data_IF_800294073961
#
_entry.id   IF_800294073961
#
_cell.length_a   1.000
_cell.length_b   1.000
_cell.length_c   1.000
_cell.angle_alpha   90.00
_cell.angle_beta   90.00
_cell.angle_gamma   90.00
#
_symmetry.space_group_name_H-M   'P 1'
#
loop_
_entity.id
_entity.type
_entity.pdbx_description
1 polymer ?
#
# COMPACT_ATOMS: atom_id res chain seq x y z
N UNK A 1 -0.84 -27.36 -1.17
CA UNK A 1 -0.22 -25.84 -0.91
C UNK A 1 0.63 -25.72 -1.87
N UNK A 2 1.34 -24.38 -2.10
CA UNK A 2 2.30 -24.21 -3.44
C UNK A 2 3.31 -24.31 -2.42
N UNK A 3 4.73 -24.43 -3.04
CA UNK A 3 5.98 -24.18 -2.67
C UNK A 3 6.92 -23.20 -3.52
N UNK A 4 7.63 -22.44 -3.49
CA UNK A 4 8.37 -21.56 -4.00
C UNK A 4 9.28 -22.65 -4.93
N UNK A 5 9.37 -21.96 -6.32
CA UNK A 5 9.94 -22.90 -7.59
C UNK A 5 11.20 -22.96 -7.44
N UNK A 6 12.12 -23.58 -7.81
CA UNK A 6 13.56 -23.68 -7.93
C UNK A 6 14.30 -22.52 -8.55
N UNK A 7 13.47 -21.45 -9.19
CA UNK A 7 14.19 -20.37 -9.62
C UNK A 7 13.86 -19.47 -8.56
N UNK A 8 12.40 -19.25 -8.09
CA UNK A 8 12.00 -18.35 -7.12
C UNK A 8 13.34 -18.61 -5.57
N UNK A 9 13.33 -19.87 -5.05
CA UNK A 9 14.76 -20.46 -3.96
C UNK A 9 15.91 -19.97 -4.93
N UNK A 10 16.39 -20.08 -5.94
CA UNK A 10 17.70 -19.11 -6.02
C UNK A 10 17.16 -17.97 -5.95
N UNK A 11 16.41 -17.21 -6.78
CA UNK A 11 16.65 -15.78 -6.31
C UNK A 11 16.71 -15.52 -5.10
N UNK A 12 16.46 -16.05 -4.04
CA UNK A 12 16.34 -15.82 -2.59
C UNK A 12 17.41 -16.24 -1.79
N UNK A 13 18.44 -17.56 -2.81
CA UNK A 13 19.39 -17.44 -1.93
C UNK A 13 20.55 -16.36 -2.42
N UNK A 14 20.74 -16.35 -4.40
CA UNK A 14 21.32 -14.89 -4.45
C UNK A 14 20.88 -13.94 -4.01
N UNK A 15 19.76 -13.38 -3.67
CA UNK A 15 19.61 -12.12 -3.18
C UNK A 15 19.99 -11.98 -1.61
N UNK A 16 20.16 -13.08 -0.50
CA UNK A 16 20.47 -13.46 0.49
C UNK A 16 21.85 -13.39 0.68
N UNK A 17 22.68 -13.69 -0.46
CA UNK A 17 24.15 -13.94 -0.58
C UNK A 17 24.33 -12.39 -0.98
N UNK A 18 24.18 -11.77 -2.24
CA UNK A 18 24.58 -10.44 -2.34
C UNK A 18 24.57 -8.99 -1.19
N UNK A 19 23.48 -9.33 -0.05
CA UNK A 19 22.90 -8.81 0.53
C UNK A 19 24.07 -9.07 2.26
N UNK A 20 24.53 -9.56 2.11
CA UNK A 20 25.45 -10.76 3.11
C UNK A 20 26.83 -10.48 2.46
N UNK A 21 27.05 -10.11 1.28
CA UNK A 21 28.46 -9.81 1.09
C UNK A 21 28.82 -8.34 1.11
N UNK A 22 27.59 -7.32 0.64
CA UNK A 22 27.27 -5.99 0.62
C UNK A 22 27.72 -5.55 2.08
N UNK A 23 26.30 -6.44 3.04
CA UNK A 23 26.57 -5.85 4.66
C UNK A 23 27.25 -6.51 5.53
N UNK A 24 27.61 -7.50 5.15
CA UNK A 24 28.33 -8.54 6.08
C UNK A 24 27.38 -9.74 7.10
N UNK A 25 28.21 -10.31 7.77
CA UNK A 25 27.20 -11.93 7.81
C UNK A 25 26.39 -11.63 9.26
N UNK A 26 26.56 -10.54 10.10
CA UNK A 26 26.43 -10.38 11.46
C UNK A 26 25.37 -10.18 12.11
N UNK A 27 23.89 -9.33 10.86
CA UNK A 27 22.54 -9.27 11.34
C UNK A 27 21.60 -10.85 10.65
N UNK A 28 22.47 -11.36 9.66
CA UNK A 28 21.84 -12.78 9.30
C UNK A 28 21.97 -13.93 10.13
N UNK A 29 23.59 -13.85 10.90
CA UNK A 29 23.99 -14.81 11.88
C UNK A 29 23.79 -14.94 12.98
N UNK A 30 24.09 -13.79 13.71
CA UNK A 30 23.89 -13.23 15.11
C UNK A 30 22.87 -12.06 15.64
N UNK A 31 21.73 -11.54 14.59
CA UNK A 31 20.98 -11.03 14.99
C UNK A 31 19.78 -11.46 15.88
N UNK A 32 18.96 -11.02 17.18
CA UNK A 32 18.34 -11.33 17.38
C UNK A 32 17.36 -11.77 16.73
N UNK A 33 16.49 -12.76 16.56
CA UNK A 33 14.99 -13.16 15.87
C UNK A 33 13.86 -12.82 16.78
N UNK A 34 13.70 -11.65 16.14
CA UNK A 34 12.41 -11.01 17.15
C UNK A 34 11.12 -12.06 17.21
N UNK A 35 10.69 -11.98 18.28
CA UNK A 35 9.30 -12.48 18.37
C UNK A 35 8.26 -11.52 18.92
N UNK A 36 6.86 -11.79 19.39
CA UNK A 36 5.96 -10.89 19.96
C UNK A 36 6.24 -11.11 21.72
N UNK A 37 6.99 -11.00 22.13
CA UNK A 37 7.36 -11.03 23.74
C UNK A 37 8.12 -9.94 24.15
N UNK A 38 7.57 -9.85 25.91
CA UNK A 38 7.79 -8.61 26.64
C UNK A 38 9.74 -8.86 26.70
N UNK A 39 10.64 -9.90 26.42
CA UNK A 39 11.76 -9.87 26.12
C UNK A 39 12.61 -8.69 24.96
N UNK A 40 11.94 -8.80 24.07
CA UNK A 40 11.97 -7.93 22.90
C UNK A 40 11.60 -6.61 22.87
N UNK A 41 10.18 -6.48 23.19
CA UNK A 41 9.35 -5.63 23.84
C UNK A 41 8.76 -5.48 25.20
N UNK A 42 9.77 -4.77 25.96
CA UNK A 42 9.43 -4.62 27.03
C UNK A 42 8.27 -3.44 27.17
N UNK A 43 8.63 -2.20 26.35
CA UNK A 43 7.59 -1.48 26.84
C UNK A 43 6.57 -1.41 26.84
N UNK A 44 5.73 -0.83 27.42
CA UNK A 44 4.22 -0.69 27.98
C UNK A 44 3.28 -0.35 26.60
N UNK A 45 2.74 -0.94 26.45
CA UNK A 45 1.73 -0.78 24.43
C UNK A 45 0.83 0.31 24.91
N UNK A 46 0.85 1.34 24.12
CA UNK A 46 -0.13 2.05 24.07
C UNK A 46 -0.68 2.41 22.55
N UNK A 47 -1.87 2.41 21.97
CA UNK A 47 -2.30 2.80 20.97
C UNK A 47 -2.31 4.09 20.76
N UNK A 48 -1.29 5.04 20.43
CA UNK A 48 -0.94 5.88 20.63
C UNK A 48 -0.06 6.16 19.86
N UNK A 49 0.63 8.16 19.75
CA UNK A 49 1.83 8.53 19.06
C UNK A 49 3.32 7.49 19.90
N UNK A 50 2.96 7.73 21.27
CA UNK A 50 3.99 7.31 22.53
C UNK A 50 4.15 6.08 22.04
N UNK A 51 3.33 5.34 22.11
CA UNK A 51 3.65 3.35 22.00
C UNK A 51 4.26 3.13 20.45
N UNK A 52 3.31 3.85 19.50
CA UNK A 52 4.12 3.82 18.10
C UNK A 52 5.20 4.50 18.13
N UNK A 53 5.97 5.59 18.74
CA UNK A 53 7.17 5.94 18.57
C UNK A 53 7.84 5.01 19.47
N UNK A 54 7.54 4.24 20.67
CA UNK A 54 8.67 3.39 21.30
C UNK A 54 8.40 2.08 20.17
N UNK A 55 7.97 1.74 19.54
CA UNK A 55 7.95 0.44 18.60
C UNK A 55 8.57 0.75 17.07
N UNK A 56 9.08 1.98 16.62
CA UNK A 56 9.74 2.09 15.84
C UNK A 56 10.88 2.56 16.62
N UNK A 57 11.30 2.75 17.74
CA UNK A 57 13.03 3.19 18.15
C UNK A 57 13.34 2.30 18.30
N UNK A 58 12.19 0.94 18.83
CA UNK A 58 13.08 -0.24 18.85
C UNK A 58 13.37 -0.90 17.44
N UNK A 59 12.55 -0.54 16.50
CA UNK A 59 12.95 -1.39 15.27
C UNK A 59 14.45 -1.05 14.52
N UNK A 60 14.38 0.41 14.70
CA UNK A 60 15.63 1.22 14.44
C UNK A 60 16.36 0.76 15.19
N UNK A 61 16.79 0.54 16.75
CA UNK A 61 18.03 0.11 17.05
C UNK A 61 18.24 -1.26 16.34
N UNK A 62 17.01 -2.52 16.64
CA UNK A 62 17.61 -3.56 15.74
C UNK A 62 17.85 -3.49 14.67
N UNK A 63 17.87 -2.96 14.02
CA UNK A 63 18.48 -2.64 12.46
C UNK A 63 19.34 -1.93 12.78
N UNK A 64 20.16 -1.26 13.44
CA UNK A 64 21.45 -0.43 13.94
C UNK A 64 21.27 0.79 13.44
N UNK A 65 20.84 1.57 13.66
CA UNK A 65 20.38 3.13 12.99
C UNK A 65 20.12 3.83 14.05
N UNK A 66 20.41 3.51 15.28
CA UNK A 66 20.02 4.15 16.30
C UNK A 66 20.99 5.47 16.34
N UNK A 67 21.98 5.68 15.57
CA UNK A 67 22.81 7.03 15.28
C UNK A 67 21.45 8.22 14.77
N UNK A 68 20.64 7.78 13.90
CA UNK A 68 19.74 8.65 12.79
C UNK A 68 18.62 9.49 14.11
N UNK A 69 18.19 10.49 13.82
CA UNK A 69 17.06 10.78 14.01
C UNK A 69 15.82 9.98 13.50
N UNK A 70 14.32 10.20 14.19
CA UNK A 70 13.49 9.94 13.65
C UNK A 70 12.27 10.77 14.05
N UNK A 71 11.57 10.93 12.70
CA UNK A 71 10.36 11.88 12.45
C UNK A 71 8.82 11.39 12.26
N UNK A 72 7.94 11.43 13.16
CA UNK A 72 6.86 10.63 12.67
C UNK A 72 5.78 11.26 12.83
N UNK A 73 5.43 10.82 12.26
CA UNK A 73 3.30 11.22 11.73
C UNK A 73 2.36 10.29 11.77
N UNK A 74 1.31 10.56 12.55
CA UNK A 74 0.31 9.75 12.61
C UNK A 74 -0.53 10.32 11.84
N UNK A 75 -1.42 9.28 10.62
CA UNK A 75 -2.53 10.50 10.16
C UNK A 75 -3.92 9.73 10.21
N UNK A 76 -4.44 10.35 11.05
CA UNK A 76 -5.88 9.65 10.59
C UNK A 76 -7.41 10.44 10.33
N UNK A 77 -6.72 11.71 9.05
CA UNK A 77 -6.82 12.26 8.16
C UNK A 77 -6.00 12.89 7.69
N UNK A 78 -6.29 13.47 5.99
CA UNK A 78 -4.96 14.18 5.18
C UNK A 78 -4.77 15.04 5.94
N UNK A 79 -3.10 15.67 6.38
CA UNK A 79 -2.53 16.82 6.79
C UNK A 79 -2.57 17.05 5.47
N UNK A 80 -2.94 18.46 4.69
CA UNK A 80 -2.98 18.54 3.18
C UNK A 80 -1.76 19.11 2.48
N UNK A 81 -0.21 19.16 3.59
CA UNK A 81 0.96 18.98 3.47
C UNK A 81 1.69 17.92 3.26
N UNK A 82 0.86 16.87 3.98
CA UNK A 82 1.49 15.44 3.50
C UNK A 82 1.23 14.81 2.50
N UNK A 83 -0.33 15.43 1.75
CA UNK A 83 -0.63 15.25 0.47
C UNK A 83 0.52 15.57 -0.46
N UNK A 84 0.77 16.39 -0.34
CA UNK A 84 2.04 17.10 -1.04
C UNK A 84 3.35 16.65 -1.49
N UNK A 85 3.77 15.19 -0.75
CA UNK A 85 4.78 14.96 -0.82
C UNK A 85 4.39 13.46 -1.21
N UNK A 86 3.37 12.79 -1.29
CA UNK A 86 2.58 11.73 -2.18
C UNK A 86 2.65 11.90 -3.25
N UNK A 87 3.81 11.37 -3.90
CA UNK A 87 3.56 11.27 -5.86
C UNK A 87 2.31 11.32 -6.83
N UNK A 88 1.26 10.82 -5.60
CA UNK A 88 0.56 9.86 -6.17
C UNK A 88 -0.95 10.56 -5.54
N UNK A 89 -2.57 10.67 -5.76
CA UNK A 89 -3.55 10.40 -4.94
C UNK A 89 -3.61 9.18 -4.72
N UNK A 90 -3.37 8.86 -3.71
CA UNK A 90 -4.03 7.44 -3.49
C UNK A 90 -5.09 6.50 -3.09
N UNK A 91 -6.02 5.81 -3.68
CA UNK A 91 -6.87 5.23 -3.48
C UNK A 91 -7.30 4.46 -2.26
N UNK A 92 -5.97 3.91 -1.64
CA UNK A 92 -6.20 3.44 -0.38
C UNK A 92 -5.03 3.54 0.38
N UNK A 93 -4.71 4.53 1.51
CA UNK A 93 -3.69 4.70 1.93
C UNK A 93 -2.63 3.68 2.70
N UNK A 94 -1.33 3.39 2.43
CA UNK A 94 -0.54 2.37 2.73
C UNK A 94 -1.10 2.64 4.33
N UNK A 95 -0.26 1.88 5.28
CA UNK A 95 -0.15 0.97 6.53
C UNK A 95 0.29 2.00 6.84
N UNK A 96 1.70 1.84 6.98
CA UNK A 96 3.11 3.08 7.07
C UNK A 96 3.88 3.37 5.53
N UNK A 97 5.02 4.01 5.79
CA UNK A 97 5.57 4.59 4.93
C UNK A 97 6.60 5.36 5.19
N UNK A 98 7.41 4.92 4.86
CA UNK A 98 9.16 5.60 4.87
C UNK A 98 9.39 6.63 3.56
N UNK A 99 10.39 7.78 4.11
CA UNK A 99 9.94 8.94 2.96
C UNK A 99 11.58 9.42 2.55
N UNK A 100 12.50 8.14 3.07
CA UNK A 100 14.09 8.84 3.19
C UNK A 100 14.30 9.60 4.29
N UNK A 101 15.85 9.81 4.03
CA UNK A 101 16.84 10.23 5.11
C UNK A 101 17.34 11.93 4.44
N UNK A 102 16.56 12.70 5.59
CA UNK A 102 17.43 14.55 5.43
C UNK A 102 18.28 14.20 6.42
N UNK A 103 19.21 15.56 6.33
CA UNK A 103 19.48 15.63 7.97
C UNK A 103 19.91 14.78 9.16
N UNK A 104 20.01 13.68 8.77
CA UNK A 104 20.18 12.81 9.63
C UNK A 104 19.07 12.42 10.57
N UNK A 105 18.07 12.50 9.79
CA UNK A 105 16.35 12.39 10.31
C UNK A 105 15.86 11.38 9.21
N UNK A 106 15.16 9.88 9.87
CA UNK A 106 14.33 9.32 8.93
C UNK A 106 13.12 9.88 8.79
N UNK A 107 12.30 10.11 7.70
CA UNK A 107 10.94 10.31 7.68
C UNK A 107 10.10 9.04 7.74
N UNK A 108 8.88 8.96 8.99
CA UNK A 108 8.05 7.83 8.87
C UNK A 108 6.40 8.25 8.84
N UNK A 109 5.58 7.51 8.59
CA UNK A 109 4.30 7.68 8.89
C UNK A 109 4.02 6.35 9.05
N UNK A 110 2.70 6.47 9.95
CA UNK A 110 1.74 5.36 10.13
C UNK A 110 0.10 5.96 10.19
N UNK A 111 -0.47 4.95 9.16
CA UNK A 111 -2.41 5.82 9.39
C UNK A 111 -2.79 4.91 10.78
N UNK A 112 -3.36 5.33 11.46
CA UNK A 112 -4.16 5.38 12.81
C UNK A 112 -4.91 4.63 12.86
N UNK A 113 -5.29 4.24 12.02
CA UNK A 113 -6.38 2.97 11.84
C UNK A 113 -5.69 1.53 11.97
N UNK A 114 -4.37 1.70 11.49
CA UNK A 114 -3.56 0.52 12.00
C UNK A 114 -2.55 0.57 13.37
N UNK A 115 -2.87 1.43 14.15
CA UNK A 115 -2.29 1.34 15.63
C UNK A 115 -3.01 0.63 16.91
N UNK A 116 -3.87 -0.36 16.33
CA UNK A 116 -4.49 -0.56 17.35
C UNK A 116 -3.80 -2.15 17.99
N UNK A 117 -3.35 -3.03 17.39
CA UNK A 117 -2.41 -4.71 17.37
C UNK A 117 -1.22 -3.89 17.31
N UNK A 118 -0.17 -4.46 18.11
CA UNK A 118 1.32 -3.68 18.35
C UNK A 118 1.77 -5.30 17.06
N UNK A 119 1.61 -6.48 17.11
CA UNK A 119 1.99 -7.22 16.03
C UNK A 119 1.70 -6.39 14.93
N UNK A 120 1.26 -5.76 14.71
CA UNK A 120 0.69 -5.14 13.20
C UNK A 120 1.69 -4.00 13.09
N UNK A 121 1.73 -2.99 13.56
CA UNK A 121 2.58 -2.00 14.55
C UNK A 121 4.33 -2.39 13.65
N UNK A 122 4.35 -3.67 14.47
CA UNK A 122 6.08 -3.91 14.57
C UNK A 122 6.03 -4.82 13.38
N UNK A 123 4.83 -5.21 12.20
CA UNK A 123 5.40 -5.53 10.93
C UNK A 123 5.13 -4.92 10.13
N UNK A 124 4.50 -3.63 10.53
CA UNK A 124 4.46 -2.40 9.28
C UNK A 124 6.00 -1.68 9.36
N UNK A 125 6.24 -1.51 10.54
CA UNK A 125 8.10 -0.44 10.81
C UNK A 125 8.88 -2.01 10.52
N UNK A 126 8.78 -3.50 10.86
CA UNK A 126 9.57 -4.28 10.29
C UNK A 126 10.04 -4.04 8.84
N UNK A 127 8.74 -3.60 7.68
CA UNK A 127 9.64 -3.44 6.90
C UNK A 127 9.81 -1.63 6.17
N UNK A 128 8.80 -1.14 6.97
CA UNK A 128 9.48 0.29 6.63
C UNK A 128 11.03 0.92 6.85
N UNK A 129 11.35 0.19 7.93
CA UNK A 129 12.61 0.07 8.75
C UNK A 129 14.00 -0.55 7.81
N UNK A 130 13.19 -1.80 7.50
CA UNK A 130 14.11 -2.05 6.25
C UNK A 130 14.34 -1.32 4.99
N UNK A 131 13.43 -0.87 4.43
CA UNK A 131 13.75 0.23 3.58
C UNK A 131 14.53 1.52 4.12
N UNK A 132 14.17 2.04 4.87
CA UNK A 132 15.38 2.64 6.00
C UNK A 132 16.92 2.18 5.94
N UNK A 133 16.57 1.12 6.14
CA UNK A 133 18.28 0.15 6.11
C UNK A 133 18.97 0.01 4.74
N UNK A 134 18.05 -0.36 3.92
CA UNK A 134 18.12 -0.01 2.47
C UNK A 134 18.74 1.15 2.06
N UNK A 135 18.14 2.29 1.96
CA UNK A 135 18.12 3.87 1.92
C UNK A 135 19.73 4.44 2.50
N UNK A 136 19.71 3.98 4.22
CA UNK A 136 20.77 4.18 4.56
C UNK A 136 22.19 4.02 3.85
N UNK A 137 22.01 2.16 3.54
CA UNK A 137 23.11 1.56 3.15
C UNK A 137 23.43 1.75 1.42
N UNK A 138 22.69 2.74 0.84
CA UNK A 138 22.86 2.65 -0.51
C UNK A 138 22.44 1.02 -1.10
N UNK A 139 21.73 0.44 -0.98
CA UNK A 139 21.02 -0.71 -1.35
C UNK A 139 20.00 -0.51 -2.63
N UNK A 140 19.45 0.58 -2.55
CA UNK A 140 18.39 0.99 -3.50
C UNK A 140 18.36 0.23 -4.83
N UNK A 141 17.37 -0.28 -5.35
CA UNK A 141 17.23 -0.97 -7.03
C UNK A 141 16.28 0.07 -7.18
N UNK A 142 16.40 0.52 -8.73
CA UNK A 142 15.66 1.09 -10.18
C UNK A 142 14.47 0.88 -9.92
N UNK A 143 14.16 -0.59 -10.02
CA UNK A 143 13.22 -1.68 -10.07
C UNK A 143 12.32 -1.90 -9.03
N UNK A 144 11.37 -1.54 -8.76
CA UNK A 144 10.51 -1.09 -7.27
C UNK A 144 9.96 -2.36 -6.72
N UNK A 145 9.11 -3.39 -8.01
CA UNK A 145 8.73 -4.59 -7.30
C UNK A 145 10.02 -5.63 -6.64
N UNK A 146 10.71 -5.28 -7.46
CA UNK A 146 12.35 -5.73 -7.25
C UNK A 146 13.20 -5.56 -5.99
N UNK A 147 12.91 -3.70 -5.55
CA UNK A 147 13.49 -3.18 -4.08
C UNK A 147 12.40 -3.94 -2.91
N UNK A 148 11.29 -4.13 -3.80
CA UNK A 148 9.99 -3.98 -2.42
C UNK A 148 10.22 -5.71 -1.83
N UNK A 149 10.41 -6.69 -2.85
CA UNK A 149 11.12 -8.11 -2.57
C UNK A 149 12.43 -7.94 -1.47
N UNK A 150 13.02 -7.14 -1.96
CA UNK A 150 14.66 -7.25 -1.45
C UNK A 150 14.71 -6.56 -0.10
N UNK A 151 13.77 -5.87 0.10
CA UNK A 151 13.02 -5.34 1.73
C UNK A 151 12.70 -6.02 2.64
N UNK A 152 11.64 -6.52 1.67
CA UNK A 152 11.08 -8.08 2.60
C UNK A 152 11.91 -9.14 2.67
N UNK A 153 13.15 -9.60 1.90
CA UNK A 153 14.58 -10.26 2.75
C UNK A 153 15.12 -9.58 3.56
N UNK A 154 15.41 -8.14 3.57
CA UNK A 154 16.27 -7.52 4.47
C UNK A 154 15.51 -7.60 5.86
N UNK A 155 14.20 -7.45 6.24
CA UNK A 155 13.50 -8.06 7.04
C UNK A 155 14.07 -9.23 7.52
N UNK A 156 14.14 -10.57 7.25
CA UNK A 156 14.34 -12.13 7.06
C UNK A 156 16.48 -11.19 7.94
N UNK A 157 17.42 -10.63 7.14
CA UNK A 157 17.90 -10.78 7.00
C UNK A 157 18.29 -9.98 9.03
N UNK A 158 17.62 -8.77 9.28
CA UNK A 158 17.89 -8.04 10.24
C UNK A 158 17.35 -8.87 11.45
N UNK A 159 16.32 -10.12 11.14
CA UNK A 159 15.83 -10.68 12.42
C UNK A 159 14.41 -10.42 12.62
N UNK A 160 13.74 -9.45 11.20
CA UNK A 160 12.45 -9.24 11.64
C UNK A 160 11.01 -10.33 11.68
N UNK A 161 12.14 -11.13 10.27
CA UNK A 161 11.09 -11.58 9.69
C UNK A 161 9.94 -12.76 9.88
N UNK A 162 9.30 -12.78 11.36
CA UNK A 162 8.82 -13.63 11.86
C UNK A 162 7.48 -12.90 11.64
N UNK A 163 7.43 -11.44 11.95
CA UNK A 163 6.30 -10.50 11.89
C UNK A 163 5.87 -10.65 10.15
N UNK A 164 7.02 -9.85 9.39
CA UNK A 164 6.60 -10.05 8.07
C UNK A 164 5.98 -11.12 7.73
N UNK A 165 6.42 -12.22 7.98
CA UNK A 165 5.74 -13.59 7.43
C UNK A 165 4.27 -13.58 7.98
N UNK A 166 4.27 -13.33 9.00
CA UNK A 166 2.86 -13.83 9.76
C UNK A 166 1.65 -12.67 8.77
N UNK A 167 2.32 -11.26 8.69
CA UNK A 167 1.48 -9.75 7.62
C UNK A 167 1.21 -9.97 6.11
N UNK A 168 2.42 -11.12 5.73
CA UNK A 168 2.27 -11.15 4.11
C UNK A 168 1.06 -11.83 3.96
N UNK A 169 -0.02 -12.52 4.92
CA UNK A 169 -1.03 -13.11 3.84
C UNK A 169 -1.81 -12.04 3.67
N UNK A 170 -2.26 -11.38 5.20
CA UNK A 170 -3.31 -10.56 5.44
C UNK A 170 -2.94 -9.46 4.18
N UNK A 171 -2.25 -9.11 3.87
CA UNK A 171 -2.21 -7.68 2.31
C UNK A 171 -2.48 -8.75 1.40
N UNK A 172 -2.39 -9.43 1.19
CA UNK A 172 -2.84 -10.90 0.20
C UNK A 172 -4.15 -11.35 0.02
N UNK A 173 -4.58 -10.90 0.85
CA UNK A 173 -6.35 -11.00 0.80
C UNK A 173 -7.30 -10.13 1.04
N UNK A 174 -6.38 -8.90 1.03
CA UNK A 174 -7.16 -7.28 0.54
C UNK A 174 -7.18 -7.23 -1.30
N UNK A 175 -6.55 -7.96 -1.69
CA UNK A 175 -6.00 -7.87 -3.31
C UNK A 175 -6.88 -8.65 -3.90
N UNK A 176 -7.86 -9.64 -3.62
CA UNK A 176 -8.60 -10.45 -4.50
C UNK A 176 -9.81 -10.48 -4.54
N UNK A 177 -10.21 -8.59 -4.63
CA UNK A 177 -11.41 -7.73 -5.33
C UNK A 177 -11.37 -7.10 -6.15
N UNK A 178 -10.63 -7.17 -7.34
CA UNK A 178 -10.82 -5.84 -8.63
C UNK A 178 -9.67 -6.83 -9.63
N UNK A 179 -10.09 -7.24 -10.49
CA UNK A 179 -9.99 -7.34 -11.89
C UNK A 179 -9.52 -6.22 -12.41
N UNK A 180 -8.19 -6.19 -12.95
CA UNK A 180 -7.52 -4.86 -13.87
C UNK A 180 -6.95 -5.22 -14.83
N UNK A 181 -6.73 -4.16 -15.99
CA UNK A 181 -6.12 -4.48 -17.32
C UNK A 181 -5.83 -2.89 -17.52
N UNK A 182 -4.64 -2.61 -17.92
CA UNK A 182 -3.84 -1.91 -17.88
C UNK A 182 -3.95 -0.60 -18.15
N UNK A 183 -2.75 -0.02 -17.53
CA UNK A 183 -2.58 1.89 -17.38
C UNK A 183 -1.47 2.08 -16.66
N UNK A 184 -0.25 2.52 -16.83
CA UNK A 184 0.99 2.39 -16.00
C UNK A 184 1.05 3.39 -15.20
N UNK A 185 1.75 2.67 -14.17
CA UNK A 185 2.31 3.94 -13.22
C UNK A 185 1.84 4.47 -11.89
N UNK A 186 2.33 3.43 -10.82
CA UNK A 186 2.74 3.86 -9.20
C UNK A 186 1.42 3.88 -8.60
N UNK A 187 1.22 2.51 -8.27
CA UNK A 187 -0.11 2.40 -6.55
C UNK A 187 0.84 0.89 -6.27
N UNK A 188 0.59 0.85 -5.46
CA UNK A 188 1.54 -0.29 -4.61
C UNK A 188 -0.03 -1.27 -4.29
N UNK A 189 -0.04 -1.64 -5.39
CA UNK A 189 -1.04 -2.98 -5.49
C UNK A 189 -0.92 -3.90 -4.41
N UNK A 190 -1.76 -3.91 -3.39
CA UNK A 190 -2.03 -5.27 -2.79
C UNK A 190 -1.82 -6.57 -3.48
N UNK A 191 -0.36 -7.32 -3.97
CA UNK A 191 0.14 -8.70 -4.03
C UNK A 191 1.44 -8.64 -3.41
N UNK A 192 1.35 -9.04 -2.35
CA UNK A 192 2.74 -9.12 -1.12
C UNK A 192 3.89 -9.71 -1.91
N UNK A 193 4.91 -8.53 -1.27
CA UNK A 193 6.10 -8.65 -2.51
C UNK A 193 6.82 -9.40 -2.49
N UNK A 194 6.90 -10.55 -0.89
CA UNK A 194 7.59 -12.00 -0.68
C UNK A 194 6.16 -12.49 -0.20
N UNK A 195 5.92 -13.66 -0.87
CA UNK A 195 4.84 -14.75 -0.79
C UNK A 195 4.89 -15.46 1.07
N UNK A 196 4.03 -15.49 1.61
CA UNK A 196 4.38 -16.38 2.46
C UNK A 196 5.17 -17.43 2.51
N UNK A 197 5.27 -18.34 1.53
CA UNK A 197 5.96 -19.34 0.86
C UNK A 197 7.33 -18.76 0.76
N UNK A 198 7.30 -18.20 0.18
CA UNK A 198 9.32 -17.08 -0.10
C UNK A 198 9.54 -16.57 1.42
N UNK A 199 8.92 -15.96 2.15
CA UNK A 199 9.12 -15.75 3.50
C UNK A 199 9.77 -16.83 4.32
N UNK A 200 8.61 -17.78 4.45
CA UNK A 200 9.03 -18.98 5.07
C UNK A 200 10.48 -19.77 4.94
N UNK A 201 10.56 -19.98 3.48
CA UNK A 201 11.92 -20.06 3.05
C UNK A 201 13.17 -20.01 3.43
N UNK A 202 13.19 -18.73 3.39
CA UNK A 202 14.09 -17.76 3.73
C UNK A 202 14.11 -17.45 4.95
N UNK A 203 13.36 -17.36 5.90
CA UNK A 203 13.39 -17.94 7.60
C UNK A 203 14.07 -19.09 7.87
N UNK A 204 13.44 -20.51 6.81
CA UNK A 204 14.04 -21.49 7.22
C UNK A 204 15.48 -22.05 7.17
N UNK A 205 15.85 -20.81 5.87
CA UNK A 205 17.41 -21.24 5.41
C UNK A 205 18.25 -19.74 6.47
N UNK A 206 17.72 -19.23 6.93
CA UNK A 206 18.20 -18.68 8.01
C UNK A 206 18.61 -19.04 9.18
N UNK A 207 17.65 -20.19 9.79
CA UNK A 207 17.39 -20.73 10.57
C UNK A 207 18.41 -22.44 10.62
N UNK A 208 18.80 -22.91 9.26
CA UNK A 208 19.12 -24.32 9.46
C UNK A 208 21.12 -23.23 9.16
N UNK A 209 21.11 -22.33 8.52
CA UNK A 209 22.76 -21.88 8.68
C UNK A 209 22.91 -21.41 10.04
N UNK A 210 22.29 -20.58 10.91
CA UNK A 210 22.72 -20.60 12.50
C UNK A 210 22.50 -21.97 13.10
N UNK A 211 22.61 -22.95 12.73
CA UNK A 211 22.02 -24.42 13.51
C UNK A 211 21.45 -24.27 14.54
N UNK A 212 20.24 -23.38 14.40
CA UNK A 212 19.55 -23.17 15.60
C UNK A 212 19.07 -24.42 16.16
N UNK A 213 19.06 -25.15 17.59
CA UNK A 213 18.82 -26.61 18.08
C UNK A 213 17.23 -26.53 17.97
N UNK A 214 16.90 -27.98 17.89
CA UNK A 214 15.20 -27.89 17.47
C UNK A 214 14.33 -27.57 18.45
N UNK A 215 14.57 -27.81 19.71
CA UNK A 215 13.99 -26.75 20.56
C UNK A 215 13.95 -25.42 20.29
N UNK A 216 14.59 -24.39 19.80
CA UNK A 216 14.78 -22.99 19.53
C UNK A 216 13.72 -22.95 18.55
N UNK A 217 14.04 -23.30 17.63
CA UNK A 217 13.16 -23.42 16.17
C UNK A 217 11.69 -24.04 16.61
N UNK A 218 11.44 -24.81 17.50
CA UNK A 218 10.06 -25.79 17.89
C UNK A 218 9.27 -24.08 18.84
N UNK A 219 10.26 -23.18 19.67
CA UNK A 219 9.83 -21.85 20.14
C UNK A 219 9.23 -20.94 19.21
N UNK A 220 10.21 -20.49 18.44
CA UNK A 220 9.95 -19.68 17.04
C UNK A 220 8.67 -19.90 16.35
N UNK A 221 8.56 -21.31 15.78
CA UNK A 221 7.54 -21.75 14.94
C UNK A 221 6.17 -21.74 15.73
N UNK A 222 5.82 -21.11 17.27
CA UNK A 222 4.58 -20.94 17.82
C UNK A 222 4.51 -19.86 17.36
N UNK A 223 5.42 -18.71 17.34
CA UNK A 223 4.74 -16.97 16.90
C UNK A 223 4.69 -16.90 15.31
N UNK A 224 4.78 -17.77 14.52
CA UNK A 224 4.11 -18.34 13.42
C UNK A 224 2.53 -18.51 13.57
N UNK A 225 1.70 -18.16 12.10
CA UNK A 225 0.58 -18.54 11.92
C UNK A 225 0.18 -19.84 11.37
N UNK A 226 -1.02 -20.12 11.45
CA UNK A 226 -0.83 -21.81 11.08
C UNK A 226 -0.40 -22.01 9.38
N UNK A 227 -0.48 -21.05 8.59
CA UNK A 227 -0.59 -21.26 7.61
C UNK A 227 1.43 -21.58 7.61
N UNK A 228 1.44 -20.49 7.81
CA UNK A 228 3.32 -20.15 7.88
C UNK A 228 4.02 -20.89 8.47
N UNK A 229 4.09 -21.23 9.51
CA UNK A 229 3.91 -22.39 10.43
C UNK A 229 4.16 -23.52 9.79
N UNK A 230 3.26 -24.10 8.74
CA UNK A 230 3.27 -25.51 8.10
C UNK A 230 4.26 -25.05 7.22
N UNK A 231 4.36 -24.60 6.55
CA UNK A 231 5.46 -23.58 5.21
C UNK A 231 7.01 -24.16 5.85
N UNK A 232 7.08 -23.01 6.44
CA UNK A 232 8.52 -23.27 7.57
C UNK A 232 8.98 -24.66 7.83
N UNK A 233 8.04 -25.37 8.13
CA UNK A 233 8.27 -27.18 8.77
C UNK A 233 8.44 -27.65 7.39
N UNK A 234 7.98 -27.88 6.56
CA UNK A 234 7.90 -27.97 5.10
C UNK A 234 9.43 -27.54 4.22
N UNK A 235 9.83 -26.56 4.31
CA UNK A 235 11.01 -26.41 4.21
C UNK A 235 12.11 -26.78 5.00
N UNK A 236 12.07 -26.74 6.17
CA UNK A 236 13.23 -27.23 7.61
C UNK A 236 13.43 -28.89 6.87
N UNK A 237 12.05 -29.79 6.96
CA UNK A 237 12.37 -31.11 6.75
C UNK A 237 13.12 -31.35 5.48
N UNK A 238 13.06 -30.76 4.24
CA UNK A 238 13.43 -30.55 2.76
C UNK A 238 14.83 -30.34 2.72
N UNK A 239 15.16 -29.03 3.68
CA UNK A 239 16.41 -28.41 3.66
C UNK A 239 17.61 -29.26 4.78
N UNK A 240 16.87 -30.36 5.21
CA UNK A 240 17.28 -31.00 6.34
C UNK A 240 18.98 -32.25 5.81
N UNK A 241 19.88 -31.69 6.38
CA UNK A 241 21.20 -32.01 6.22
C UNK A 241 22.15 -31.35 4.87
N UNK A 242 20.88 -29.70 4.36
CA UNK A 242 21.62 -28.97 3.36
C UNK A 242 22.65 -28.14 3.90
N UNK A 243 23.19 -27.64 5.11
CA UNK A 243 23.45 -26.85 6.21
C UNK A 243 25.12 -26.02 5.08
N UNK A 244 25.74 -27.18 5.34
CA UNK A 244 26.82 -26.88 4.26
C UNK A 244 26.72 -26.38 2.74
N UNK A 245 25.60 -27.03 2.02
CA UNK A 245 25.62 -26.34 0.94
C UNK A 245 25.12 -24.90 1.03
N UNK A 246 24.09 -24.51 1.83
CA UNK A 246 23.94 -23.40 1.94
C UNK A 246 24.55 -22.35 2.61
N UNK A 247 25.40 -22.43 3.71
CA UNK A 247 26.78 -22.23 3.94
C UNK A 247 27.22 -21.90 3.01
N UNK A 248 27.94 -22.55 1.96
CA UNK A 248 28.78 -22.44 0.76
C UNK A 248 28.17 -21.43 -0.18
N UNK A 249 27.03 -21.63 -0.13
CA UNK A 249 26.17 -20.90 -1.45
C UNK A 249 25.74 -19.20 -0.80
N UNK A 250 25.56 -19.02 0.83
CA UNK A 250 25.35 -17.90 0.97
C UNK A 250 27.20 -17.22 1.46
N UNK A 251 28.25 -17.95 1.17
CA UNK A 251 29.35 -17.39 1.53
C UNK A 251 29.42 -17.36 3.46
N UNK A 252 29.07 -18.22 4.39
CA UNK A 252 28.86 -18.20 5.35
C UNK A 252 30.38 -18.36 6.20
N UNK A 253 31.35 -17.85 6.89
CA UNK A 253 32.57 -18.85 7.57
C UNK A 253 32.11 -19.85 8.93
N UNK A 254 32.85 -20.69 8.77
CA UNK A 254 32.71 -21.63 10.10
C UNK A 254 32.84 -20.53 11.04
N UNK A 255 31.64 -21.52 11.94
CA UNK A 255 30.58 -21.09 13.28
C UNK A 255 32.19 -20.21 13.89
N UNK A 256 33.00 -20.56 14.23
CA UNK A 256 34.00 -20.00 15.37
C UNK A 256 34.26 -18.46 14.17
N UNK A 257 34.28 -18.15 13.55
CA UNK A 257 34.68 -17.00 12.88
C UNK A 257 33.72 -15.85 13.25
N UNK A 258 32.11 -16.47 13.67
CA UNK A 258 30.90 -15.57 13.81
C UNK A 258 31.27 -14.29 14.86
N UNK A 259 31.02 -13.12 14.25
CA UNK A 259 30.63 -11.89 15.38
C UNK A 259 29.57 -11.88 16.39
N UNK A 260 29.98 -11.63 17.17
CA UNK A 260 29.28 -12.35 18.90
C UNK A 260 27.45 -11.38 18.51
N UNK A 261 26.84 -12.21 18.96
CA UNK A 261 25.36 -11.40 19.19
C UNK A 261 25.30 -10.59 20.39
N UNK A 262 24.94 -8.69 19.91
CA UNK A 262 24.89 -7.78 20.84
C UNK A 262 24.17 -8.14 22.11
N UNK A 263 24.76 -8.24 23.18
CA UNK A 263 23.80 -8.27 24.17
C UNK A 263 22.30 -7.28 24.58
N UNK A 264 21.12 -8.30 23.84
CA UNK A 264 19.90 -7.57 24.18
C UNK A 264 19.51 -6.46 25.26
N UNK A 265 20.23 -6.60 26.26
CA UNK A 265 20.26 -5.64 27.33
C UNK A 265 21.19 -4.58 27.00
N UNK A 266 22.24 -4.48 26.33
CA UNK A 266 22.71 -3.18 25.34
C UNK A 266 21.66 -2.63 24.53
N UNK A 267 21.02 -2.93 23.52
CA UNK A 267 19.66 -2.73 22.91
C UNK A 267 18.67 -2.52 23.09
N UNK A 268 18.34 -2.69 24.73
CA UNK A 268 17.27 -2.04 25.18
C UNK A 268 17.86 -0.48 25.93
N UNK A 269 18.86 -0.50 26.21
CA UNK A 269 19.18 0.80 27.13
C UNK A 269 19.30 1.94 25.35
N UNK A 270 19.34 1.30 24.63
CA UNK A 270 19.44 2.76 23.61
C UNK A 270 18.11 3.24 23.29
N UNK A 271 17.89 4.23 23.16
CA UNK A 271 16.97 5.05 23.04
C UNK A 271 16.82 5.99 21.80
N UNK A 272 16.12 6.47 20.79
CA UNK A 272 16.02 7.20 19.63
C UNK A 272 16.06 8.55 20.09
N UNK A 273 16.72 9.48 19.10
CA UNK A 273 16.58 10.97 19.14
C UNK A 273 15.12 11.06 18.37
N UNK A 274 14.04 11.55 19.07
CA UNK A 274 12.48 11.99 18.17
C UNK A 274 12.48 13.62 17.52
N UNK A 275 12.82 13.95 16.52
CA UNK A 275 12.99 15.24 16.20
C UNK A 275 11.60 15.95 15.83
N UNK A 276 11.04 17.56 16.57
CA UNK A 276 10.46 17.77 16.75
C UNK A 276 10.09 18.88 15.26
N UNK A 277 10.91 18.65 14.55
CA UNK A 277 10.53 19.57 13.28
C UNK A 277 9.16 19.82 12.87
N UNK A 278 8.42 19.09 12.48
CA UNK A 278 7.03 19.23 12.64
C UNK A 278 5.89 19.55 13.95
N UNK A 279 6.57 19.88 14.86
CA UNK A 279 5.86 20.38 16.22
C UNK A 279 6.07 21.64 16.61
N UNK A 280 6.54 22.39 15.91
CA UNK A 280 6.77 23.90 16.22
C UNK A 280 5.49 24.38 15.29
N UNK A 281 3.84 24.70 15.84
CA UNK A 281 3.64 25.82 15.70
C UNK A 281 4.15 27.17 15.35
N UNK A 282 4.58 27.47 14.05
CA UNK A 282 5.06 29.16 13.70
C UNK A 282 5.30 29.34 12.44
N UNK A 283 4.83 28.96 11.41
CA UNK A 283 4.88 29.84 9.94
C UNK A 283 6.34 30.58 9.97
N UNK A 284 7.32 30.00 9.37
CA UNK A 284 7.88 31.31 8.63
C UNK A 284 7.66 31.28 7.17
N UNK A 285 7.37 32.32 6.76
CA UNK A 285 7.16 32.43 5.23
C UNK A 285 8.07 31.53 4.34
N UNK A 286 7.29 30.47 3.17
CA UNK A 286 8.46 30.24 2.57
C UNK A 286 9.13 29.06 2.69
N UNK A 287 9.17 28.05 3.18
CA UNK A 287 9.86 26.75 2.28
C UNK A 287 9.18 25.92 1.91
N UNK A 288 8.37 25.93 0.73
CA UNK A 288 7.78 24.98 0.45
C UNK A 288 8.33 23.72 0.31
N UNK A 289 7.75 22.84 0.35
CA UNK A 289 8.61 21.01 0.38
C UNK A 289 8.85 20.95 -0.84
N UNK A 290 8.50 21.86 -2.10
CA UNK A 290 9.04 21.10 -3.21
C UNK A 290 10.71 21.55 -2.86
N UNK A 291 10.94 22.89 -2.17
CA UNK A 291 12.46 22.99 -2.49
C UNK A 291 13.30 21.75 -1.84
N UNK A 292 12.61 20.91 -1.49
CA UNK A 292 13.49 19.38 -0.49
C UNK A 292 13.77 18.30 -1.54
N UNK A 293 12.93 18.41 -2.49
CA UNK A 293 13.20 17.11 -3.72
C UNK A 293 13.69 17.71 -5.05
N UNK A 294 14.21 19.40 -4.99
CA UNK A 294 14.90 20.13 -6.56
C UNK A 294 16.55 19.41 -6.63
N UNK A 295 17.04 18.65 -5.61
CA UNK A 295 18.73 17.85 -5.78
C UNK A 295 18.52 16.68 -6.07
N UNK A 296 17.09 15.62 -6.35
CA UNK A 296 17.25 14.64 -6.94
C UNK A 296 17.40 14.11 -8.33
N UNK A 297 17.08 15.35 -9.13
CA UNK A 297 17.05 15.33 -10.86
C UNK A 297 17.62 15.94 -11.78
N UNK A 298 19.10 16.36 -10.80
CA UNK A 298 19.96 17.82 -11.61
C UNK A 298 20.95 16.66 -11.58
N UNK A 299 21.09 15.78 -12.71
CA UNK A 299 21.66 15.34 -13.81
C UNK A 299 21.40 15.48 -14.96
N UNK A 300 22.27 16.11 -15.77
CA UNK A 300 21.89 16.50 -17.29
C UNK A 300 20.42 16.99 -17.75
N UNK A 301 20.01 18.04 -17.42
CA UNK A 301 19.49 19.27 -18.93
C UNK A 301 19.84 20.57 -18.89
N UNK A 302 21.12 20.78 -19.70
CA UNK A 302 21.32 22.32 -20.29
C UNK A 302 20.01 22.70 -20.96
N UNK A 303 20.06 23.89 -20.21
CA UNK A 303 19.91 24.70 -21.22
C UNK A 303 18.10 25.35 -21.84
N UNK A 304 17.60 26.38 -21.45
CA UNK A 304 16.98 27.00 -22.26
C UNK A 304 15.15 27.35 -21.72
N UNK A 305 15.04 28.44 -21.81
CA UNK A 305 13.54 28.61 -22.02
C UNK A 305 12.34 29.02 -20.67
N UNK A 306 12.24 30.07 -20.05
CA UNK A 306 11.27 31.33 -20.17
C UNK A 306 10.11 30.63 -19.55
N UNK A 307 10.05 31.30 -17.94
CA UNK A 307 8.64 31.73 -17.73
C UNK A 307 7.67 32.34 -17.90
N UNK A 308 6.41 31.69 -17.79
CA UNK A 308 4.88 31.99 -17.61
C UNK A 308 4.03 31.37 -17.16
N UNK A 309 3.91 32.09 -15.49
CA UNK A 309 3.07 31.79 -14.53
C UNK A 309 2.02 32.33 -14.82
N UNK A 310 0.95 31.39 -15.15
CA UNK A 310 -0.91 31.97 -15.38
C UNK A 310 -1.28 31.25 -14.01
N UNK A 311 -1.77 32.15 -12.79
CA UNK A 311 -2.77 31.23 -11.64
C UNK A 311 -4.15 30.69 -12.73
N UNK A 312 -4.40 29.58 -12.72
CA UNK A 312 -5.37 28.95 -13.07
C UNK A 312 -6.29 28.34 -11.41
N UNK A 313 -7.45 29.38 -11.64
CA UNK A 313 -8.46 29.10 -10.89
C UNK A 313 -9.42 27.30 -10.94
N UNK A 314 -8.96 26.33 -9.90
CA UNK A 314 -9.50 25.32 -10.58
C UNK A 314 -11.29 25.30 -10.28
N UNK A 315 -11.53 25.15 -11.72
CA UNK A 315 -13.10 24.91 -12.11
C UNK A 315 -13.49 24.00 -11.25
N UNK A 316 -14.57 24.15 -10.19
CA UNK A 316 -15.22 23.02 -9.57
C UNK A 316 -16.69 22.41 -10.57
N UNK A 317 -15.88 21.28 -11.44
CA UNK A 317 -17.11 20.63 -12.45
C UNK A 317 -17.56 19.08 -11.88
N UNK A 318 -18.46 18.90 -12.37
CA UNK A 318 -18.93 17.21 -12.05
C UNK A 318 -19.53 16.94 -12.90
N UNK A 319 -20.21 15.35 -13.10
CA UNK A 319 -20.69 15.40 -14.48
C UNK A 319 -22.15 14.47 -14.05
N UNK A 320 -23.00 13.99 -14.80
CA UNK A 320 -23.91 13.35 -14.87
C UNK A 320 -24.14 11.89 -14.78
N UNK A 321 -24.35 11.25 -13.84
CA UNK A 321 -24.34 9.52 -13.87
C UNK A 321 -25.86 9.27 -13.97
N UNK A 322 -25.81 7.95 -14.67
CA UNK A 322 -27.55 7.17 -14.96
C UNK A 322 -27.30 6.47 -13.57
N UNK A 323 -28.06 6.31 -13.00
CA UNK A 323 -28.71 5.23 -12.07
C UNK A 323 -29.79 4.10 -12.19
N UNK A 324 -29.06 3.02 -12.97
CA UNK A 324 -29.66 2.17 -13.64
C UNK A 324 -30.78 0.97 -12.81
N UNK A 325 -30.69 0.89 -11.77
CA UNK A 325 -31.17 0.04 -10.38
C UNK A 325 -32.55 -0.18 -10.77
N UNK A 326 -32.95 -0.71 -11.78
CA UNK A 326 -34.85 -0.90 -11.56
C UNK A 326 -34.38 -2.54 -10.96
N UNK A 327 -33.62 -2.73 -10.35
CA UNK A 327 -33.48 -4.27 -9.85
C UNK A 327 -34.58 -4.43 -8.53
N UNK A 328 -35.17 -3.60 -7.56
CA UNK A 328 -35.84 -3.33 -6.42
C UNK A 328 -37.43 -3.46 -7.69
N UNK A 329 -37.71 -3.17 -8.23
CA UNK A 329 -39.00 -3.16 -9.02
C UNK A 329 -38.93 -4.79 -9.72
N UNK A 330 -38.27 -5.10 -10.59
CA UNK A 330 -37.59 -6.09 -11.17
C UNK A 330 -38.17 -7.40 -10.71
N UNK A 331 -37.87 -7.26 -9.14
CA UNK A 331 -37.56 -8.34 -7.86
C UNK A 331 -38.72 -8.16 -7.62
N UNK A 332 -39.74 -7.29 -6.99
CA UNK A 332 -41.21 -7.23 -6.46
C UNK A 332 -42.11 -7.72 -7.14
N UNK A 333 -42.22 -7.59 -8.62
CA UNK A 333 -42.94 -7.46 -9.50
C UNK A 333 -43.32 -8.89 -10.21
N UNK A 334 -41.72 -9.72 -10.01
CA UNK A 334 -41.47 -11.31 -10.21
C UNK A 334 -42.18 -11.96 -8.99
N UNK A 335 -41.92 -11.88 -7.94
CA UNK A 335 -42.48 -12.29 -6.50
C UNK A 335 -44.11 -11.92 -6.72
N UNK A 336 -44.45 -10.96 -6.88
CA UNK A 336 -45.79 -10.90 -7.28
C UNK A 336 -46.46 -11.50 -8.31
N UNK A 337 -45.61 -11.88 -9.36
CA UNK A 337 -46.29 -12.55 -10.64
C UNK A 337 -45.91 -14.18 -10.03
N UNK A 338 -44.72 -14.81 -9.15
CA UNK A 338 -44.58 -15.82 -8.53
C UNK A 338 -45.45 -16.64 -8.19
N UNK A 339 -46.22 -15.65 -7.02
CA UNK A 339 -47.17 -15.62 -5.80
C UNK A 339 -48.25 -15.92 -6.55
N UNK A 340 -48.57 -15.32 -7.49
CA UNK A 340 -50.04 -15.02 -8.03
C UNK A 340 -50.02 -16.14 -9.23
N UNK A 341 -49.33 -16.51 -9.73
CA UNK A 341 -49.08 -17.65 -10.78
C UNK A 341 -49.35 -19.07 -9.89
N UNK A 342 -48.80 -19.47 -9.05
CA UNK A 342 -48.93 -20.33 -7.69
C UNK A 342 -50.49 -20.62 -7.87
N UNK A 343 -51.34 -19.55 -7.11
CA UNK A 343 -52.03 -19.18 -6.20
C UNK A 343 -53.21 -19.63 -7.42
N UNK A 344 -53.16 -18.55 -8.42
CA UNK A 344 -54.40 -19.20 -9.58
C UNK A 344 -54.31 -20.45 -10.34
N UNK A 345 -53.41 -21.52 -10.14
CA UNK A 345 -53.19 -22.46 -10.73
C UNK A 345 -53.24 -24.08 -9.45
N UNK A 346 -53.90 -23.86 -8.56
CA UNK A 346 -53.99 -24.30 -7.25
C UNK A 346 -52.72 -25.08 -6.99
N UNK A 347 -51.10 -24.59 -6.78
CA UNK A 347 -50.00 -24.82 -6.76
C UNK A 347 -48.91 -25.97 -7.88
N UNK A 348 -49.74 -25.50 -8.98
CA UNK A 348 -48.81 -26.11 -10.50
C UNK A 348 -47.35 -25.37 -10.60
N UNK A 349 -46.36 -25.99 -10.17
CA UNK A 349 -45.27 -25.17 -10.08
C UNK A 349 -44.78 -24.55 -11.58
N UNK A 350 -44.91 -25.30 -12.68
CA UNK A 350 -45.17 -24.66 -14.41
C UNK A 350 -45.80 -22.69 -13.93
N UNK A 351 -46.78 -22.71 -13.49
CA UNK A 351 -47.81 -21.44 -13.59
C UNK A 351 -47.16 -20.28 -12.69
N UNK A 352 -46.20 -21.24 -11.99
CA UNK A 352 -45.48 -20.22 -10.93
C UNK A 352 -44.39 -19.68 -11.63
N UNK A 353 -43.46 -20.55 -11.95
CA UNK A 353 -42.29 -20.08 -12.92
C UNK A 353 -43.08 -19.02 -14.04
N UNK A 354 -43.83 -19.17 -14.92
CA UNK A 354 -44.46 -18.28 -15.50
C UNK A 354 -45.22 -16.42 -15.50
N UNK A 355 -45.54 -16.87 -14.40
CA UNK A 355 -45.68 -15.72 -13.59
C UNK A 355 -44.93 -14.86 -13.27
N UNK A 356 -43.84 -15.60 -12.65
CA UNK A 356 -42.52 -14.86 -12.09
C UNK A 356 -42.05 -14.10 -13.49
N UNK A 357 -41.87 -14.83 -14.50
CA UNK A 357 -40.98 -14.51 -15.88
C UNK A 357 -42.14 -13.17 -16.64
N UNK A 358 -43.33 -13.21 -16.16
CA UNK A 358 -44.11 -12.10 -16.68
C UNK A 358 -44.01 -10.90 -16.17
N UNK A 359 -44.08 -11.50 -14.31
CA UNK A 359 -44.02 -10.20 -13.49
C UNK A 359 -42.41 -9.40 -13.57
N UNK A 360 -41.49 -10.55 -14.29
CA UNK A 360 -39.98 -9.80 -14.03
C UNK A 360 -39.81 -8.61 -15.20
N UNK A 361 -40.78 -9.53 -16.52
CA UNK A 361 -40.76 -8.51 -17.69
C UNK A 361 -41.39 -6.99 -17.70
N UNK A 362 -42.52 -7.45 -16.46
CA UNK A 362 -43.51 -6.14 -16.40
C UNK A 362 -42.73 -4.86 -15.35
N UNK A 363 -41.49 -5.44 -14.46
CA UNK A 363 -40.82 -4.81 -13.98
C UNK A 363 -39.91 -4.00 -14.39
N UNK A 364 -39.08 -4.52 -15.54
CA UNK A 364 -37.77 -4.59 -15.96
C UNK A 364 -39.18 -3.15 -17.09
N UNK A 365 -39.91 -3.16 -17.73
CA UNK A 365 -40.92 -2.28 -18.38
C UNK A 365 -40.98 -0.93 -17.61
N UNK A 366 -41.59 -1.14 -16.56
CA UNK A 366 -42.24 -0.06 -15.43
C UNK A 366 -40.90 0.55 -15.11
N UNK A 367 -39.81 0.07 -14.51
CA UNK A 367 -38.41 0.27 -14.26
C UNK A 367 -37.75 0.85 -15.38
N UNK A 368 -38.15 1.07 -16.46
CA UNK A 368 -37.09 2.33 -17.36
C UNK A 368 -38.21 3.25 -17.63
N UNK A 369 -39.17 3.02 -17.41
CA UNK A 369 -40.16 4.48 -17.43
C UNK A 369 -40.34 5.07 -16.24
N UNK A 370 -39.80 4.67 -14.89
CA UNK A 370 -40.07 5.68 -13.68
C UNK A 370 -38.20 5.92 -13.22
N UNK A 371 -37.39 5.16 -13.40
CA UNK A 371 -36.24 4.92 -12.65
C UNK A 371 -35.27 5.60 -13.68
N UNK A 372 -34.83 6.45 -14.22
CA UNK A 372 -33.70 7.33 -14.99
C UNK A 372 -33.67 8.65 -13.74
N UNK A 373 -32.82 8.12 -12.77
CA UNK A 373 -32.57 9.36 -12.04
C UNK A 373 -30.99 9.34 -12.13
N UNK A 374 -30.50 10.54 -12.69
CA UNK A 374 -29.03 11.07 -12.85
C UNK A 374 -28.77 11.59 -11.38
N UNK A 375 -27.15 11.11 -11.22
CA UNK A 375 -26.38 11.90 -9.72
C UNK A 375 -25.43 12.33 -10.26
N UNK A 376 -25.05 13.24 -9.29
CA UNK A 376 -23.87 13.95 -9.44
C UNK A 376 -22.62 13.20 -9.20
N UNK A 377 -21.36 13.26 -10.16
CA UNK A 377 -20.30 12.54 -10.13
C UNK A 377 -19.58 12.39 -8.45
N UNK A 378 -19.51 13.66 -7.93
CA UNK A 378 -18.84 13.96 -7.25
C UNK A 378 -19.19 12.38 -5.98
N UNK A 379 -18.26 11.97 -5.25
CA UNK A 379 -18.46 11.11 -3.94
C UNK A 379 -19.24 11.31 -2.94
N UNK A 380 -18.44 12.53 -2.64
CA UNK A 380 -19.31 13.05 -1.11
C UNK A 380 -20.69 13.58 -1.32
N UNK A 381 -20.91 14.50 -2.63
CA UNK A 381 -22.21 14.96 -2.97
C UNK A 381 -23.33 14.20 -3.11
N UNK A 382 -23.57 13.13 -4.21
CA UNK A 382 -24.50 12.01 -4.35
C UNK A 382 -25.55 12.78 -4.66
N UNK A 383 -25.45 13.64 -5.29
CA UNK A 383 -27.40 14.28 -5.36
C UNK A 383 -27.64 14.13 -6.64
N UNK A 384 -29.24 13.57 -6.43
CA UNK A 384 -29.94 13.78 -7.15
C UNK A 384 -30.03 15.28 -8.58
N UNK A 385 -29.89 14.49 -9.88
CA UNK A 385 -29.28 16.08 -11.08
C UNK A 385 -30.85 15.94 -11.41
N UNK A 386 -31.17 17.53 -11.09
CA UNK A 386 -32.71 17.47 -12.03
C UNK A 386 -32.10 17.39 -13.67
N UNK A 387 -33.12 16.78 -14.57
CA UNK A 387 -32.92 17.06 -16.34
C UNK A 387 -32.28 18.02 -16.63
N UNK A 388 -32.57 19.28 -16.23
CA UNK A 388 -32.77 20.30 -16.90
C UNK A 388 -31.45 21.61 -15.71
N UNK A 389 -30.73 20.79 -14.83
CA UNK A 389 -29.78 21.54 -13.78
C UNK A 389 -28.49 21.81 -14.61
N UNK A 390 -27.87 23.00 -14.96
CA UNK A 390 -26.62 23.27 -15.72
C UNK A 390 -25.60 23.18 -14.46
N UNK A 391 -26.12 23.07 -12.97
CA UNK A 391 -24.87 22.95 -11.77
C UNK A 391 -25.93 22.13 -11.04
N UNK A 392 -25.02 21.59 -9.80
CA UNK A 392 -25.43 20.37 -9.04
C UNK A 392 -25.78 21.29 -7.49
N UNK A 393 -27.28 20.98 -6.84
CA UNK A 393 -27.67 22.33 -6.02
C UNK A 393 -27.36 21.65 -5.03
N UNK A 394 -26.35 20.99 -4.53
CA UNK A 394 -25.83 20.56 -3.61
C UNK A 394 -24.35 20.48 -3.08
N UNK A 395 -23.49 20.47 -4.35
CA UNK A 395 -22.01 20.96 -4.37
C UNK A 395 -22.03 22.13 -5.23
N UNK A 396 -22.78 22.96 -5.87
CA UNK A 396 -22.57 23.61 -6.49
C UNK A 396 -21.03 23.61 -7.79
N UNK A 397 -20.97 22.54 -8.12
CA UNK A 397 -20.01 21.70 -9.24
C UNK A 397 -21.01 21.93 -10.43
N UNK A 398 -20.32 22.92 -11.67
CA UNK A 398 -20.87 22.70 -12.81
C UNK A 398 -21.21 21.27 -13.57
N UNK A 399 -21.89 21.24 -14.34
CA UNK A 399 -22.48 19.70 -15.05
C UNK A 399 -21.83 20.26 -16.52
N UNK A 400 -20.66 19.70 -16.55
CA UNK A 400 -20.38 19.29 -18.15
C UNK A 400 -20.74 18.45 -18.97
N UNK A 401 -20.91 17.05 -18.56
CA UNK A 401 -21.44 16.10 -19.51
C UNK A 401 -22.02 14.95 -18.41
N UNK A 402 -22.34 13.51 -19.25
CA UNK A 402 -22.87 12.32 -18.68
C UNK A 402 -21.67 11.63 -19.09
N UNK A 403 -21.28 10.55 -18.02
CA UNK A 403 -20.44 9.42 -17.87
C UNK A 403 -21.51 8.57 -17.17
N UNK A 404 -21.44 6.77 -17.99
CA UNK A 404 -21.84 6.11 -17.34
C UNK A 404 -21.61 5.15 -15.97
N UNK A 405 -20.41 5.30 -15.86
CA UNK A 405 -19.99 5.20 -14.15
C UNK A 405 -19.78 5.85 -13.06
N UNK A 406 -19.32 5.94 -12.26
CA UNK A 406 -18.68 7.42 -11.04
C UNK A 406 -17.22 6.71 -11.48
N UNK A 407 -16.64 5.66 -11.89
CA UNK A 407 -15.15 5.67 -11.83
C UNK A 407 -14.94 6.01 -12.99
N UNK A 408 -15.68 6.48 -13.88
CA UNK A 408 -15.31 7.51 -15.01
C UNK A 408 -15.23 8.72 -15.29
N UNK A 409 -15.44 9.86 -13.82
CA UNK A 409 -14.98 10.67 -13.33
C UNK A 409 -14.06 11.14 -14.03
N UNK A 410 -12.66 10.38 -13.49
CA UNK A 410 -11.42 11.35 -13.44
C UNK A 410 -10.80 10.99 -15.05
N UNK A 411 -11.09 10.20 -15.69
CA UNK A 411 -10.88 9.99 -17.04
C UNK A 411 -11.63 11.18 -18.17
N UNK A 412 -13.33 11.72 -17.41
CA UNK A 412 -13.86 12.44 -17.86
C UNK A 412 -13.72 13.88 -17.87
N UNK A 413 -12.98 14.15 -16.57
CA UNK A 413 -12.46 15.06 -16.01
C UNK A 413 -10.83 15.40 -16.92
N UNK A 414 -9.86 14.90 -17.14
CA UNK A 414 -9.06 15.09 -18.03
C UNK A 414 -9.23 15.44 -19.31
N UNK A 415 -10.58 14.44 -19.92
CA UNK A 415 -10.91 15.21 -21.41
C UNK A 415 -11.69 16.31 -21.65
N UNK A 416 -12.12 16.86 -20.59
CA UNK A 416 -12.49 17.92 -20.49
C UNK A 416 -11.48 18.66 -20.59
N UNK A 417 -10.61 18.84 -19.54
CA UNK A 417 -9.39 19.82 -19.54
C UNK A 417 -8.60 19.89 -20.89
N UNK A 418 -8.38 18.95 -21.25
CA UNK A 418 -7.64 18.75 -22.60
C UNK A 418 -8.44 19.65 -23.51
N UNK A 419 -9.47 19.16 -23.84
CA UNK A 419 -10.55 19.75 -24.65
C UNK A 419 -10.59 21.39 -24.84
N UNK A 420 -10.75 21.79 -22.89
CA UNK A 420 -10.44 23.10 -23.02
C UNK A 420 -9.61 23.59 -23.18
N UNK A 421 -8.40 23.55 -23.03
CA UNK A 421 -6.99 23.40 -23.51
C UNK A 421 -6.48 23.89 -24.74
N UNK A 422 -7.43 23.03 -25.88
CA UNK A 422 -7.51 22.91 -27.35
C UNK A 422 -8.25 23.82 -27.11
N UNK A 423 -9.24 24.32 -26.91
CA UNK A 423 -10.46 25.25 -27.44
C UNK A 423 -9.85 26.86 -26.98
N UNK A 424 -8.91 26.89 -25.71
CA UNK A 424 -8.40 27.81 -25.29
C UNK A 424 -7.03 28.49 -26.42
N UNK A 425 -6.36 27.52 -26.30
CA UNK A 425 -5.01 27.47 -27.51
C UNK A 425 -5.67 28.17 -28.90
N UNK A 426 -6.85 27.72 -29.50
CA UNK A 426 -7.26 27.66 -30.51
C UNK A 426 -8.18 28.94 -30.86
N UNK A 427 -8.70 29.71 -29.52
CA UNK A 427 -9.16 31.13 -29.07
C UNK A 427 -8.14 31.98 -29.49
N UNK A 428 -7.07 31.89 -28.72
CA UNK A 428 -5.70 32.69 -28.66
C UNK A 428 -4.77 32.59 -30.09
N UNK A 429 -4.90 31.88 -30.65
CA UNK A 429 -4.49 32.18 -32.24
C UNK A 429 -5.09 32.64 -32.59
N UNK A 430 -6.77 32.40 -32.83
CA UNK A 430 -7.46 32.98 -33.90
C UNK A 430 -7.48 34.35 -33.52
N UNK A 431 -7.65 35.03 -32.05
CA UNK A 431 -7.41 36.50 -31.65
C UNK A 431 -5.97 36.60 -32.39
N UNK A 432 -4.60 35.91 -32.33
CA UNK A 432 -3.87 36.50 -33.07
C UNK A 432 -4.03 37.07 -34.81
N UNK A 433 -4.32 36.17 -35.11
CA UNK A 433 -4.36 36.17 -36.07
C UNK A 433 -5.36 37.79 -36.84
N UNK A 434 -6.40 37.84 -36.00
CA UNK A 434 -7.33 38.84 -35.81
C UNK A 434 -6.44 40.32 -35.92
N UNK A 435 -5.03 40.20 -35.21
CA UNK A 435 -4.65 41.32 -34.63
C UNK A 435 -3.19 41.75 -35.75
N UNK A 436 -3.10 40.09 -36.49
CA UNK A 436 -2.16 40.45 -37.41
C UNK A 436 -3.15 40.89 -38.91
N UNK A 437 -4.32 40.67 -38.99
CA UNK A 437 -4.83 41.34 -40.18
C UNK A 437 -5.66 42.77 -40.02
N UNK A 438 -5.28 43.60 -39.36
CA UNK A 438 -5.27 44.99 -39.64
C UNK A 438 -4.04 46.01 -39.22
#
# INVERSE_FOLDING_TARGET
>A
MAQPNEDEQGWVLDSLHDLIEQKGIQPFVSAHLLTPTEEFFPDTWTPDKEGVQQVLSRMMVYAGLQDLQVSLVLSGQPNQELNSLLVTPYEKKPAGWFAGIRHNCCFFGMDVEHIHEPEEVVAVFGHEVAHAYRHYHKLEVEDIEEEERLTDLTCVYLGFGIFNTNSSFRYRSGGLNGLSTEGHQWSIQSKGYLSPELFSFALAVQWIVRDLPNMERTQLLRHLETNQRSYVRKTLKRLKGQRASLCHRLNIPPREDWPSTPPLEDLLKEDITFDTFWSTEKNPKHTGFADLFEHTSKSRRRDEASSHSSDVQNEHIVFRVPTDSNVPIILVLSLVGLFGGNYLSGGAFVFAFTGMFLGGWLGYKVGMRWTLRDECSDPDCMERLPKEADSCPRCGGHIVGMIHTRNQRLAAEEEWHETKGDREEQAYIEEIKNMMSH
#
